data_IF_647087878227
#
_entry.id   IF_647087878227
#
_cell.length_a   1.000
_cell.length_b   1.000
_cell.length_c   1.000
_cell.angle_alpha   90.00
_cell.angle_beta   90.00
_cell.angle_gamma   90.00
#
_symmetry.space_group_name_H-M   'P 1'
#
loop_
_entity.id
_entity.type
_entity.pdbx_description
1 polymer ?
#
# COMPACT_ATOMS: atom_id res chain seq x y z
N UNK A 1 -19.95 3.24 34.59
CA UNK A 1 -19.29 3.63 33.61
C UNK A 1 -17.59 2.71 33.74
N UNK A 2 -17.89 1.85 32.83
CA UNK A 2 -16.66 0.87 32.43
C UNK A 2 -15.76 1.37 32.29
N UNK A 3 -14.13 1.16 32.65
CA UNK A 3 -12.93 1.90 32.17
C UNK A 3 -12.85 1.27 30.32
N UNK A 4 -12.72 2.27 29.72
CA UNK A 4 -11.78 2.36 28.47
C UNK A 4 -10.36 1.10 28.55
N UNK A 5 -10.26 1.05 29.35
CA UNK A 5 -8.60 -0.10 29.70
C UNK A 5 -8.11 -1.00 28.43
N UNK A 6 -8.89 -1.16 27.25
CA UNK A 6 -8.31 -2.17 26.58
C UNK A 6 -7.79 -1.53 25.19
N UNK A 7 -7.67 -0.29 25.02
CA UNK A 7 -7.35 0.65 23.80
C UNK A 7 -6.26 1.07 23.74
N UNK A 8 -5.55 0.62 22.23
CA UNK A 8 -3.99 1.56 22.78
C UNK A 8 -3.99 2.57 21.47
N UNK A 9 -3.52 3.51 21.34
CA UNK A 9 -3.41 4.29 20.42
C UNK A 9 -1.59 4.30 19.98
N UNK A 10 -1.30 4.17 18.96
CA UNK A 10 0.21 4.58 18.44
C UNK A 10 -0.09 5.48 17.21
N UNK A 11 0.20 6.75 17.55
CA UNK A 11 0.72 8.44 16.76
C UNK A 11 1.77 8.89 16.47
N UNK A 12 1.53 8.91 15.12
CA UNK A 12 3.02 9.42 14.82
C UNK A 12 3.16 10.75 15.01
N UNK A 13 3.54 11.62 15.73
CA UNK A 13 3.61 12.80 16.09
C UNK A 13 5.48 13.48 15.84
N UNK A 14 5.14 14.56 15.30
CA UNK A 14 6.66 15.22 14.68
C UNK A 14 6.02 16.88 14.78
N UNK A 15 7.15 17.61 15.53
CA UNK A 15 7.19 18.94 15.48
C UNK A 15 8.15 19.01 13.71
N UNK A 16 8.46 18.15 13.35
CA UNK A 16 9.54 18.41 12.13
C UNK A 16 9.13 17.10 10.80
N UNK A 17 7.93 16.14 11.03
CA UNK A 17 7.79 15.33 9.44
C UNK A 17 6.55 16.24 8.84
N UNK A 18 7.06 15.74 7.69
CA UNK A 18 6.03 16.21 6.83
C UNK A 18 4.40 15.08 6.28
N UNK A 19 3.86 14.71 7.71
CA UNK A 19 2.84 13.69 7.90
C UNK A 19 1.66 14.88 8.28
N UNK A 20 0.76 15.48 7.78
CA UNK A 20 -0.86 15.69 8.59
C UNK A 20 -0.79 17.26 9.17
N UNK A 21 0.36 18.30 8.51
CA UNK A 21 0.12 19.31 8.99
C UNK A 21 0.67 19.89 10.26
N UNK A 22 1.72 19.34 10.88
CA UNK A 22 1.88 19.39 12.29
C UNK A 22 1.35 19.39 13.19
N UNK A 23 -0.05 18.76 13.08
CA UNK A 23 -1.29 18.94 14.49
C UNK A 23 -0.80 17.47 15.06
N UNK A 24 0.47 16.59 14.94
CA UNK A 24 0.34 15.44 15.83
C UNK A 24 0.66 15.59 17.11
N UNK A 25 1.34 16.53 17.59
CA UNK A 25 1.51 17.05 19.15
C UNK A 25 0.18 16.95 19.80
N UNK A 26 -0.82 18.08 19.41
CA UNK A 26 -1.88 18.55 19.79
C UNK A 26 -2.80 17.26 19.51
N UNK A 27 -3.29 16.13 18.48
CA UNK A 27 -3.67 14.83 18.35
C UNK A 27 -3.33 14.04 19.86
N UNK A 28 -2.16 13.98 19.91
CA UNK A 28 -1.49 13.37 20.92
C UNK A 28 -1.86 13.79 22.40
N UNK A 29 -1.60 14.90 22.38
CA UNK A 29 -2.34 15.19 24.37
C UNK A 29 -3.60 15.59 24.07
N UNK A 30 -4.46 15.53 23.27
CA UNK A 30 -5.98 15.34 23.46
C UNK A 30 -6.21 13.39 23.48
N UNK A 31 -5.80 12.65 22.66
CA UNK A 31 -5.71 11.08 22.78
C UNK A 31 -5.18 10.91 24.56
N UNK A 32 -4.53 11.34 25.25
CA UNK A 32 -3.88 11.22 26.12
C UNK A 32 -4.69 11.72 27.16
N UNK A 33 -5.87 13.04 27.19
CA UNK A 33 -6.58 13.03 27.91
C UNK A 33 -7.80 12.18 27.68
N UNK A 34 -8.14 11.40 26.92
CA UNK A 34 -9.60 10.39 27.00
C UNK A 34 -8.61 9.10 27.22
N UNK A 35 -7.50 8.37 27.07
CA UNK A 35 -7.18 7.41 26.93
C UNK A 35 -5.76 6.77 28.14
N UNK A 36 -5.57 7.96 28.63
CA UNK A 36 -4.20 7.56 29.71
C UNK A 36 -2.70 7.81 28.76
N UNK A 37 -2.03 8.55 29.62
CA UNK A 37 -0.74 8.90 28.72
C UNK A 37 -0.04 7.57 28.19
N UNK A 38 -0.13 6.21 29.14
CA UNK A 38 0.64 4.93 28.80
C UNK A 38 -0.36 4.58 27.76
N UNK A 39 -1.69 4.57 27.47
CA UNK A 39 -1.90 3.92 26.13
C UNK A 39 -1.95 4.81 25.03
N UNK A 40 -0.80 5.71 24.76
CA UNK A 40 -0.44 7.02 23.82
C UNK A 40 0.56 6.89 22.93
N UNK A 41 1.23 5.89 22.33
CA UNK A 41 2.36 6.08 21.97
C UNK A 41 3.15 7.32 20.91
N UNK A 42 4.02 7.84 20.98
CA UNK A 42 4.64 8.18 19.55
C UNK A 42 5.62 7.72 18.79
N UNK A 43 5.35 7.28 17.49
CA UNK A 43 6.31 6.31 16.78
C UNK A 43 7.51 6.74 16.64
N UNK A 44 7.66 8.08 16.98
CA UNK A 44 9.06 8.47 17.03
C UNK A 44 10.20 8.31 18.05
N UNK A 45 9.30 7.85 19.14
CA UNK A 45 10.00 7.56 20.74
C UNK A 45 9.97 6.15 20.65
N UNK A 46 8.70 5.15 20.58
CA UNK A 46 8.39 3.99 20.56
C UNK A 46 8.17 3.82 19.48
N UNK A 47 8.97 2.89 18.67
CA UNK A 47 8.65 1.95 17.55
C UNK A 47 7.71 0.86 17.28
N UNK A 48 6.49 0.34 16.52
CA UNK A 48 5.71 -0.68 16.78
C UNK A 48 6.08 -1.98 17.12
N UNK A 49 7.53 -2.37 16.40
CA UNK A 49 8.08 -3.86 17.27
C UNK A 49 8.20 -3.62 18.54
N UNK A 50 8.34 -2.58 19.18
CA UNK A 50 9.05 -2.50 20.50
C UNK A 50 8.10 -2.19 21.32
N UNK A 51 6.79 -2.10 20.91
CA UNK A 51 5.67 -2.43 21.53
C UNK A 51 4.98 -3.45 21.34
N UNK A 52 4.96 -4.12 20.20
CA UNK A 52 5.05 -5.74 20.25
C UNK A 52 5.51 -6.15 21.02
N UNK A 53 7.29 -6.30 21.12
CA UNK A 53 7.73 -7.48 21.94
C UNK A 53 7.69 -7.31 23.34
N UNK A 54 7.86 -5.63 23.83
CA UNK A 54 7.45 -5.41 25.07
C UNK A 54 6.70 -5.30 25.83
N UNK A 55 5.81 -4.11 25.08
CA UNK A 55 4.70 -3.85 25.71
C UNK A 55 3.27 -5.31 25.83
N UNK A 56 3.13 -5.74 24.45
CA UNK A 56 2.14 -6.55 24.55
C UNK A 56 3.09 -8.00 25.80
N UNK A 57 4.02 -8.36 25.43
CA UNK A 57 5.09 -9.21 26.40
C UNK A 57 4.43 -8.69 27.66
N UNK A 58 4.17 -7.47 28.28
CA UNK A 58 4.11 -7.45 29.71
C UNK A 58 2.43 -7.63 30.29
N UNK A 59 1.90 -7.63 29.39
CA UNK A 59 0.47 -8.16 29.06
C UNK A 59 0.50 -9.53 29.26
N UNK A 60 1.11 -10.20 28.41
CA UNK A 60 1.06 -11.62 28.32
C UNK A 60 1.47 -12.41 29.71
N UNK A 61 2.70 -11.62 30.41
CA UNK A 61 3.46 -12.16 31.68
C UNK A 61 2.47 -12.03 32.53
N UNK A 62 1.89 -10.80 33.18
CA UNK A 62 0.74 -10.63 33.96
C UNK A 62 -0.40 -11.67 33.88
N UNK A 63 -0.73 -11.91 32.29
CA UNK A 63 -2.34 -12.93 32.10
C UNK A 63 -1.57 -14.20 32.62
N UNK A 64 -0.35 -14.75 32.59
CA UNK A 64 0.61 -16.00 32.36
C UNK A 64 0.55 -16.20 34.40
N UNK A 65 0.85 -15.38 34.93
CA UNK A 65 0.68 -15.23 36.24
C UNK A 65 -0.23 -15.18 36.99
N UNK A 66 -1.48 -15.02 36.46
CA UNK A 66 -3.05 -15.63 36.58
C UNK A 66 -3.89 -14.08 36.98
N UNK A 67 -2.84 -13.01 36.31
CA UNK A 67 -4.23 -11.82 36.14
C UNK A 67 -4.87 -12.04 35.15
N UNK A 68 -6.55 -11.50 35.94
CA UNK A 68 -7.52 -11.71 34.83
C UNK A 68 -7.62 -10.57 33.94
N UNK A 69 -7.71 -9.52 34.74
CA UNK A 69 -7.37 -8.38 33.94
C UNK A 69 -6.58 -8.08 33.05
N UNK A 70 -5.55 -8.73 33.21
CA UNK A 70 -4.33 -9.04 31.66
C UNK A 70 -4.70 -9.58 31.00
N UNK A 71 -5.49 -11.05 31.39
CA UNK A 71 -6.27 -11.70 30.14
C UNK A 71 -7.41 -11.29 29.77
N UNK A 72 -8.18 -10.67 30.37
CA UNK A 72 -9.11 -9.83 29.76
C UNK A 72 -8.73 -8.90 28.59
N UNK A 73 -8.03 -8.18 28.85
CA UNK A 73 -6.78 -6.83 28.11
C UNK A 73 -6.24 -7.49 26.68
N UNK A 74 -5.54 -8.33 26.94
CA UNK A 74 -4.96 -9.24 25.83
C UNK A 74 -6.11 -9.39 24.61
N UNK A 75 -6.75 -10.07 25.30
CA UNK A 75 -8.30 -10.83 24.30
C UNK A 75 -8.72 -9.59 23.92
N UNK A 76 -9.31 -8.60 24.31
CA UNK A 76 -9.95 -7.59 23.78
C UNK A 76 -9.13 -6.29 22.96
N UNK A 77 -7.75 -6.63 23.07
CA UNK A 77 -7.19 -4.87 22.94
C UNK A 77 -7.27 -4.74 21.30
N UNK A 78 -7.33 -3.23 21.40
CA UNK A 78 -7.48 -3.11 19.97
C UNK A 78 -6.50 -1.59 19.57
N UNK A 79 -6.23 -1.46 18.47
CA UNK A 79 -5.04 -0.66 18.34
C UNK A 79 -5.72 0.16 17.34
N UNK A 80 -5.18 2.05 17.37
CA UNK A 80 -6.01 3.02 16.76
C UNK A 80 -4.52 3.35 16.05
N UNK A 81 -4.07 3.69 14.64
CA UNK A 81 -3.34 4.02 14.21
C UNK A 81 -3.42 5.67 13.45
N UNK A 82 -3.03 6.81 13.89
CA UNK A 82 -2.84 7.90 13.73
C UNK A 82 -1.85 8.47 12.55
N UNK A 83 -2.13 8.25 11.40
CA UNK A 83 -1.09 8.27 10.08
C UNK A 83 -1.76 8.53 8.94
N UNK A 84 -0.79 8.56 7.85
CA UNK A 84 -0.57 8.15 6.75
C UNK A 84 -0.79 6.61 5.55
N UNK A 85 -1.06 6.19 5.04
CA UNK A 85 -1.12 4.71 4.73
C UNK A 85 0.23 4.18 5.04
N UNK A 86 1.44 4.51 4.53
CA UNK A 86 2.56 4.26 5.17
C UNK A 86 2.95 3.69 6.76
N UNK A 87 2.43 4.37 7.73
CA UNK A 87 2.42 4.26 8.96
C UNK A 87 1.53 3.43 9.72
N UNK A 88 0.16 2.82 9.07
CA UNK A 88 -1.11 1.90 9.10
C UNK A 88 -0.07 0.27 8.89
N UNK A 89 0.65 0.63 7.69
CA UNK A 89 1.35 -0.69 6.72
C UNK A 89 2.55 -1.14 7.75
N UNK A 90 3.07 0.17 8.28
CA UNK A 90 4.00 0.23 9.37
C UNK A 90 3.67 -1.00 10.42
N UNK A 91 2.84 -0.49 10.96
CA UNK A 91 1.82 -1.07 12.08
C UNK A 91 1.56 -2.38 11.65
N UNK A 92 0.77 -2.73 10.76
CA UNK A 92 0.01 -3.74 10.42
C UNK A 92 1.31 -5.20 9.99
N UNK A 93 2.21 -4.40 9.22
CA UNK A 93 3.52 -5.71 9.31
C UNK A 93 4.14 -6.45 10.88
N UNK A 94 4.43 -4.92 11.58
CA UNK A 94 4.88 -5.73 13.23
C UNK A 94 3.63 -6.39 13.82
N UNK A 95 2.68 -5.74 13.61
CA UNK A 95 1.60 -7.18 14.19
C UNK A 95 1.32 -8.64 13.50
N UNK A 96 1.81 -8.45 12.19
CA UNK A 96 1.86 -9.67 11.20
C UNK A 96 3.08 -10.47 11.84
N UNK A 97 3.94 -9.93 12.63
CA UNK A 97 5.20 -10.91 13.03
C UNK A 97 4.27 -11.50 14.34
N UNK A 98 3.85 -11.19 15.11
CA UNK A 98 2.50 -12.03 16.15
C UNK A 98 2.39 -13.07 15.60
N UNK A 99 1.62 -13.51 14.47
CA UNK A 99 0.93 -14.31 13.74
C UNK A 99 2.15 -15.68 13.47
N UNK A 100 2.90 -15.26 12.85
CA UNK A 100 4.55 -15.92 12.46
C UNK A 100 4.78 -16.57 13.58
N UNK A 101 4.62 -16.07 14.75
CA UNK A 101 5.14 -16.35 16.07
C UNK A 101 4.46 -17.26 17.00
N UNK A 102 2.91 -17.44 16.49
CA UNK A 102 1.54 -18.05 16.99
C UNK A 102 1.32 -17.75 18.28
N UNK A 103 1.75 -16.20 18.32
CA UNK A 103 1.02 -15.45 19.09
C UNK A 103 -0.50 -14.40 18.87
N UNK A 104 -1.42 -15.72 19.42
CA UNK A 104 -3.22 -14.77 19.21
C UNK A 104 -3.24 -14.25 20.38
N UNK A 105 -4.46 -13.62 20.18
CA UNK A 105 -4.97 -12.73 18.93
C UNK A 105 -4.06 -11.78 18.51
N UNK A 106 -4.06 -11.81 16.88
CA UNK A 106 -3.52 -10.66 16.34
C UNK A 106 -4.30 -9.16 16.60
N UNK A 107 -4.08 -8.06 17.66
CA UNK A 107 -5.28 -7.47 17.83
C UNK A 107 -6.06 -6.10 16.65
N UNK A 108 -6.83 -6.18 16.26
CA UNK A 108 -7.30 -5.01 14.91
C UNK A 108 -6.79 -3.57 15.36
N UNK A 109 -6.73 -3.54 13.80
CA UNK A 109 -6.47 -2.21 13.72
C UNK A 109 -7.65 -0.93 13.33
N UNK A 110 -7.67 0.23 13.88
CA UNK A 110 -8.29 1.31 13.13
C UNK A 110 -7.20 2.61 12.74
N UNK A 111 -7.92 3.19 12.29
CA UNK A 111 -7.26 4.60 12.00
C UNK A 111 -7.48 5.57 11.52
N UNK A 112 -7.02 6.56 12.11
CA UNK A 112 -7.21 8.23 12.08
C UNK A 112 -6.06 8.68 10.94
N UNK A 113 -6.87 9.12 9.66
CA UNK A 113 -6.48 9.81 8.62
C UNK A 113 -5.78 11.40 8.51
N UNK A 114 -4.45 10.96 9.35
CA UNK A 114 -3.47 12.04 8.73
C UNK A 114 -2.70 12.25 8.18
N UNK A 115 -2.33 11.50 6.37
CA UNK A 115 -1.98 11.23 5.59
C UNK A 115 -2.70 12.41 4.17
N UNK A 116 -1.95 12.32 3.27
CA UNK A 116 -2.76 12.99 1.98
C UNK A 116 -3.76 12.23 0.95
N UNK A 117 -2.96 11.02 1.35
CA UNK A 117 -4.07 9.86 0.05
C UNK A 117 -5.00 9.10 1.11
N UNK A 118 -4.58 8.69 2.36
CA UNK A 118 -5.58 7.82 3.11
C UNK A 118 -6.21 6.57 2.70
N UNK A 119 -6.02 6.13 1.38
CA UNK A 119 -6.79 5.09 0.79
C UNK A 119 -7.11 4.13 1.72
N UNK A 120 -6.03 3.40 2.96
CA UNK A 120 -6.73 2.47 3.61
C UNK A 120 -7.63 2.79 4.89
N UNK A 121 -7.43 4.37 4.84
CA UNK A 121 -9.06 5.04 5.98
C UNK A 121 -9.86 4.68 5.54
N UNK A 122 -9.61 5.29 4.05
CA UNK A 122 -11.09 5.43 2.83
C UNK A 122 -11.99 3.98 3.01
N UNK A 123 -10.53 2.83 1.97
CA UNK A 123 -11.85 1.77 2.05
C UNK A 123 -12.29 1.33 3.75
N UNK A 124 -11.43 0.99 4.34
CA UNK A 124 -11.94 0.95 5.65
C UNK A 124 -13.34 1.99 6.56
N UNK A 125 -13.78 3.13 5.82
CA UNK A 125 -14.86 3.69 6.51
C UNK A 125 -14.47 4.42 7.46
N UNK A 126 -12.89 4.78 7.39
CA UNK A 126 -12.22 5.96 8.56
C UNK A 126 -12.40 7.62 8.04
N UNK A 127 -12.62 7.22 6.36
CA UNK A 127 -12.71 8.72 5.57
C UNK A 127 -11.33 9.34 5.32
N UNK A 128 -11.25 10.72 4.33
CA UNK A 128 -9.90 11.20 3.45
C UNK A 128 -9.67 11.79 4.57
N UNK A 129 -10.04 12.03 5.83
CA UNK A 129 -9.58 13.17 6.64
C UNK A 129 -9.75 13.40 8.20
N UNK A 130 -9.30 13.72 9.22
CA UNK A 130 -9.43 14.03 10.53
C UNK A 130 -9.37 15.48 10.64
N UNK A 131 -10.74 16.05 11.43
CA UNK A 131 -10.35 17.26 11.84
C UNK A 131 -9.79 17.10 13.61
N UNK A 132 -8.96 17.54 14.18
CA UNK A 132 -8.01 16.96 15.25
C UNK A 132 -9.07 18.38 16.09
N UNK A 133 -9.40 19.82 15.61
CA UNK A 133 -10.14 20.57 16.70
C UNK A 133 -11.90 20.36 17.21
N UNK A 134 -11.79 19.60 16.74
CA UNK A 134 -13.57 19.14 17.74
C UNK A 134 -13.21 18.04 18.71
N UNK A 135 -13.14 18.05 20.30
CA UNK A 135 -13.28 16.79 21.01
C UNK A 135 -13.78 15.98 20.48
N UNK A 136 -15.40 16.63 20.05
CA UNK A 136 -16.55 15.31 20.26
C UNK A 136 -16.15 14.21 18.91
N UNK A 137 -15.30 14.62 17.72
CA UNK A 137 -15.15 14.02 16.86
C UNK A 137 -13.91 13.19 16.96
N UNK A 138 -13.14 13.22 18.09
CA UNK A 138 -11.93 12.10 18.50
C UNK A 138 -12.77 11.20 19.97
N UNK A 139 -13.86 11.77 20.43
CA UNK A 139 -14.49 10.58 21.27
C UNK A 139 -15.30 9.68 20.44
N UNK A 140 -15.86 10.37 19.17
CA UNK A 140 -16.23 9.39 18.27
C UNK A 140 -15.38 8.75 17.23
N UNK A 141 -14.24 8.92 17.33
CA UNK A 141 -13.20 8.07 16.54
C UNK A 141 -13.46 6.72 17.99
N UNK A 142 -12.74 7.54 18.69
CA UNK A 142 -12.63 6.42 20.09
C UNK A 142 -13.84 5.40 20.31
N UNK A 143 -14.58 5.56 20.81
CA UNK A 143 -15.95 5.17 20.73
C UNK A 143 -16.46 4.22 20.15
N UNK A 144 -16.16 4.63 18.19
CA UNK A 144 -15.89 3.69 17.37
C UNK A 144 -14.90 2.39 17.13
N UNK A 145 -13.87 2.92 17.38
CA UNK A 145 -12.63 2.22 17.77
C UNK A 145 -13.33 0.89 18.04
N UNK A 146 -14.05 1.13 19.65
CA UNK A 146 -14.55 0.04 20.62
C UNK A 146 -15.22 -0.57 20.18
N UNK A 147 -16.25 -0.45 19.48
CA UNK A 147 -17.51 -1.17 19.21
C UNK A 147 -17.82 -1.74 17.60
N UNK A 148 -17.02 -1.38 16.59
CA UNK A 148 -17.27 -1.33 15.26
C UNK A 148 -17.03 -2.75 15.08
N UNK A 149 -17.48 -3.30 14.14
CA UNK A 149 -17.37 -4.68 13.67
C UNK A 149 -16.23 -4.36 12.88
N UNK A 150 -15.19 -6.12 13.15
CA UNK A 150 -14.08 -6.71 12.31
C UNK A 150 -13.88 -6.62 10.43
N UNK A 151 -13.29 -6.40 10.34
CA UNK A 151 -12.70 -6.93 8.51
C UNK A 151 -11.09 -7.49 8.47
N UNK A 152 -11.18 -8.26 7.51
CA UNK A 152 -9.54 -8.65 7.24
C UNK A 152 -9.50 -7.50 5.60
N UNK A 153 -7.64 -7.78 5.77
CA UNK A 153 -7.22 -6.77 4.44
C UNK A 153 -5.94 -8.19 4.39
N UNK A 154 -6.11 -8.13 2.86
CA UNK A 154 -5.26 -8.92 2.31
C UNK A 154 -3.86 -8.41 2.26
N UNK A 155 -2.42 -8.90 2.45
CA UNK A 155 -1.37 -7.94 1.83
C UNK A 155 -0.44 -8.97 1.48
N UNK A 156 0.20 -7.97 0.23
CA UNK A 156 1.03 -8.71 -0.49
C UNK A 156 2.52 -8.71 -0.74
N UNK A 157 3.07 -9.70 -0.87
CA UNK A 157 4.73 -9.89 -0.87
C UNK A 157 5.22 -9.19 -2.33
N UNK A 158 5.91 -8.34 -2.86
CA UNK A 158 6.48 -8.29 -3.66
C UNK A 158 8.13 -8.70 -3.29
N UNK A 159 8.62 -9.39 -4.10
CA UNK A 159 9.94 -10.55 -4.25
C UNK A 159 10.59 -9.64 -5.81
N UNK A 160 12.09 -8.99 -5.90
CA UNK A 160 12.39 -8.28 -6.88
C UNK A 160 13.90 -9.09 -6.90
N UNK A 161 14.11 -9.77 -8.06
CA UNK A 161 15.71 -9.96 -8.17
C UNK A 161 15.88 -9.98 -9.69
N UNK A 162 16.99 -8.89 -9.29
CA UNK A 162 17.79 -8.13 -10.55
C UNK A 162 19.04 -8.67 -10.57
N UNK A 163 19.80 -8.89 -11.46
CA UNK A 163 21.03 -8.51 -11.47
C UNK A 163 21.88 -8.01 -10.32
N UNK A 164 22.78 -8.47 -10.05
CA UNK A 164 23.88 -7.47 -9.05
C UNK A 164 24.70 -6.57 -9.86
N UNK A 165 25.26 -5.83 -9.23
CA UNK A 165 26.28 -4.48 -9.59
C UNK A 165 25.53 -3.32 -9.88
N UNK A 166 24.36 -3.51 -9.53
CA UNK A 166 22.94 -2.42 -9.87
C UNK A 166 22.90 -0.93 -8.20
N UNK A 167 23.41 -0.12 -7.98
CA UNK A 167 22.64 0.57 -7.34
C UNK A 167 21.39 0.90 -6.64
N UNK A 168 20.40 0.37 -6.62
CA UNK A 168 18.72 0.17 -5.82
C UNK A 168 18.82 1.44 -4.91
N UNK A 169 18.04 2.38 -5.19
CA UNK A 169 17.62 3.45 -4.32
C UNK A 169 16.10 2.78 -3.65
N UNK A 170 16.31 1.54 -2.94
CA UNK A 170 14.92 0.95 -2.09
C UNK A 170 14.11 1.86 -1.31
N UNK A 171 12.81 1.22 -1.17
CA UNK A 171 11.93 2.29 -0.90
C UNK A 171 12.32 2.11 0.79
N UNK A 172 11.58 1.95 1.52
CA UNK A 172 11.68 1.98 3.09
C UNK A 172 11.16 0.96 3.49
N UNK A 173 9.97 0.71 2.66
CA UNK A 173 8.85 -0.40 3.29
C UNK A 173 9.78 -1.86 2.55
N UNK A 174 10.60 -1.85 1.85
CA UNK A 174 11.67 -3.09 1.40
C UNK A 174 12.93 -3.18 1.40
N UNK A 175 13.56 -4.49 1.93
CA UNK A 175 14.59 -5.11 1.90
C UNK A 175 15.63 -5.30 1.44
N UNK A 176 16.80 -6.32 1.65
CA UNK A 176 17.42 -6.88 0.92
C UNK A 176 17.47 -8.40 1.47
N UNK A 177 17.12 -9.43 0.79
CA UNK A 177 16.74 -10.37 0.95
C UNK A 177 18.02 -11.86 0.03
N UNK A 178 17.52 -12.66 0.87
CA UNK A 178 18.48 -13.87 0.44
C UNK A 178 17.52 -14.85 -0.67
N UNK A 179 16.21 -14.85 -0.62
CA UNK A 179 15.25 -15.30 -0.94
C UNK A 179 15.23 -15.29 -2.80
N UNK A 180 15.65 -15.93 -3.67
CA UNK A 180 15.50 -16.24 -5.06
C UNK A 180 14.23 -16.39 -5.31
N UNK A 181 13.46 -16.05 -5.96
CA UNK A 181 12.13 -16.85 -6.34
C UNK A 181 12.11 -17.02 -8.02
N UNK A 182 13.08 -17.82 -8.29
CA UNK A 182 13.50 -17.86 -9.94
C UNK A 182 12.25 -19.47 -10.06
N UNK A 183 11.10 -18.88 -10.56
CA UNK A 183 10.52 -21.05 -10.55
C UNK A 183 10.92 -21.09 -11.83
N UNK A 184 12.05 -22.38 -12.05
CA UNK A 184 12.72 -22.75 -13.32
C UNK A 184 11.62 -23.14 -14.27
N UNK A 185 10.42 -23.12 -14.11
CA UNK A 185 9.46 -23.78 -15.39
C UNK A 185 8.63 -22.70 -16.10
N UNK A 186 9.15 -21.24 -16.05
CA UNK A 186 8.91 -20.58 -17.10
C UNK A 186 9.96 -20.15 -18.28
N UNK A 187 9.54 -19.92 -19.19
CA UNK A 187 10.36 -20.06 -20.31
C UNK A 187 10.72 -18.92 -20.19
N UNK A 188 12.13 -18.49 -19.87
CA UNK A 188 12.70 -17.13 -19.85
C UNK A 188 13.46 -17.28 -21.16
N UNK A 189 13.67 -15.98 -22.16
CA UNK A 189 14.35 -15.70 -23.19
C UNK A 189 15.74 -15.27 -23.24
N UNK A 190 16.28 -15.59 -22.08
CA UNK A 190 17.36 -14.87 -21.89
C UNK A 190 18.41 -15.71 -20.64
N UNK A 191 20.04 -15.51 -20.67
CA UNK A 191 20.72 -16.27 -19.73
C UNK A 191 20.38 -15.86 -18.48
N UNK A 192 20.64 -17.04 -17.14
CA UNK A 192 20.85 -16.30 -16.19
C UNK A 192 22.09 -15.94 -15.35
N UNK A 193 21.37 -14.29 -15.00
CA UNK A 193 22.32 -13.77 -14.14
C UNK A 193 23.10 -14.55 -13.62
N UNK A 194 24.64 -14.36 -13.02
CA UNK A 194 25.90 -14.97 -12.43
C UNK A 194 25.32 -15.02 -10.76
N UNK A 195 24.95 -13.50 -10.70
CA UNK A 195 25.08 -13.11 -9.18
C UNK A 195 23.56 -12.40 -9.20
N UNK A 196 22.76 -12.48 -8.20
CA UNK A 196 21.53 -11.82 -8.39
C UNK A 196 21.32 -10.90 -7.26
N UNK A 197 20.78 -9.60 -6.94
CA UNK A 197 20.53 -9.04 -5.78
C UNK A 197 18.92 -9.27 -5.71
N UNK A 198 18.51 -9.67 -4.33
CA UNK A 198 17.09 -9.81 -4.44
C UNK A 198 16.40 -8.66 -2.98
N UNK A 199 15.16 -8.40 -3.19
CA UNK A 199 14.58 -7.54 -2.55
C UNK A 199 13.57 -7.51 -2.22
N UNK A 200 12.70 -7.75 -1.01
CA UNK A 200 11.39 -8.06 -0.77
C UNK A 200 10.91 -6.66 -0.27
N UNK A 201 9.17 -6.60 -0.18
CA UNK A 201 8.41 -6.09 0.59
C UNK A 201 7.19 -6.07 0.80
N UNK A 202 6.36 -5.59 1.92
CA UNK A 202 4.84 -6.39 1.60
C UNK A 202 4.29 -4.57 1.15
N UNK A 203 2.96 -4.67 0.87
CA UNK A 203 2.08 -3.93 0.35
C UNK A 203 0.91 -3.86 1.07
N UNK A 204 0.18 -3.37 0.87
CA UNK A 204 -1.23 -3.57 1.73
C UNK A 204 -2.30 -2.51 0.54
N UNK A 205 -1.87 -1.88 -0.17
CA UNK A 205 -2.81 -0.88 -1.23
C UNK A 205 -2.70 -1.56 -2.55
N UNK A 206 -1.21 -0.67 -3.30
CA UNK A 206 -1.14 -1.14 -4.70
C UNK A 206 0.87 -1.23 -5.22
N UNK A 207 0.91 -1.84 -6.16
CA UNK A 207 1.89 -1.76 -6.68
C UNK A 207 2.03 -1.27 -8.23
N UNK A 208 2.69 -0.19 -8.31
CA UNK A 208 2.71 -0.03 -9.97
C UNK A 208 3.97 -0.13 -11.10
N UNK A 209 3.90 -0.28 -12.06
CA UNK A 209 5.18 0.19 -12.91
C UNK A 209 4.83 1.00 -14.03
N UNK A 210 5.59 1.90 -14.62
CA UNK A 210 5.63 2.54 -15.61
C UNK A 210 5.44 3.93 -15.40
N UNK A 211 4.56 4.52 -16.42
CA UNK A 211 3.93 5.98 -16.23
C UNK A 211 4.08 6.62 -14.77
N UNK A 212 2.84 5.87 -14.05
CA UNK A 212 2.26 6.36 -12.97
C UNK A 212 3.12 6.48 -11.81
N UNK A 213 4.31 5.62 -11.60
CA UNK A 213 4.91 5.37 -10.50
C UNK A 213 6.28 6.56 -11.28
N UNK A 214 6.48 6.50 -12.55
CA UNK A 214 6.99 8.30 -12.52
C UNK A 214 7.04 9.57 -12.50
N UNK A 215 5.55 9.69 -12.54
CA UNK A 215 5.01 10.68 -11.50
C UNK A 215 5.03 10.86 -10.24
N UNK A 216 5.03 9.89 -9.50
CA UNK A 216 5.15 9.55 -8.11
C UNK A 216 6.54 10.05 -7.77
N UNK A 217 7.61 9.46 -8.65
CA UNK A 217 8.80 9.75 -8.33
C UNK A 217 9.39 11.03 -8.54
N UNK A 218 8.66 12.18 -9.41
CA UNK A 218 9.42 13.32 -9.68
C UNK A 218 8.35 13.95 -8.70
N UNK A 219 7.54 13.98 -8.54
CA UNK A 219 6.68 14.23 -6.98
C UNK A 219 7.87 13.91 -5.62
N UNK A 220 7.88 12.68 -5.34
CA UNK A 220 8.76 12.23 -4.29
C UNK A 220 10.36 13.08 -4.27
N UNK A 221 11.26 13.08 -5.33
CA UNK A 221 12.06 13.87 -5.80
C UNK A 221 11.64 15.47 -5.00
N UNK A 222 10.74 16.44 -5.79
CA UNK A 222 10.29 17.66 -5.37
C UNK A 222 10.44 18.11 -3.97
N UNK A 223 9.36 16.76 -3.07
CA UNK A 223 9.09 16.83 -2.10
C UNK A 223 10.49 16.81 -0.50
N UNK A 224 11.46 15.76 -1.13
CA UNK A 224 12.85 15.76 -0.79
C UNK A 224 13.62 17.08 -0.48
N UNK A 225 13.82 17.79 -2.32
CA UNK A 225 14.29 18.92 -2.27
C UNK A 225 13.96 20.48 -1.89
N UNK A 226 12.28 20.33 -2.07
CA UNK A 226 11.50 21.42 -1.43
C UNK A 226 10.45 20.79 -0.58
N UNK A 227 10.96 20.89 0.70
CA UNK A 227 9.68 20.23 1.79
C UNK A 227 8.90 21.19 1.60
N UNK A 228 9.08 22.78 1.62
CA UNK A 228 8.06 23.84 1.75
C UNK A 228 7.15 23.64 0.81
N UNK A 229 6.80 23.40 -0.53
CA UNK A 229 6.09 23.23 -1.24
C UNK A 229 5.19 22.21 -1.06
N UNK A 230 5.18 21.13 -0.60
CA UNK A 230 4.35 20.24 -0.43
C UNK A 230 3.88 20.01 1.64
N UNK A 231 3.54 20.93 2.10
CA UNK A 231 3.20 21.07 3.51
C UNK A 231 2.08 20.72 3.84
N UNK A 232 1.25 20.61 2.51
CA UNK A 232 -0.81 20.75 2.16
C UNK A 232 -1.15 19.59 1.47
N UNK A 233 -2.34 18.95 1.99
CA UNK A 233 -2.61 17.82 1.20
C UNK A 233 -3.18 18.52 0.30
N UNK A 234 -4.01 19.71 -0.03
CA UNK A 234 -4.69 20.55 -1.33
C UNK A 234 -3.24 20.73 -2.30
N UNK A 235 -2.20 21.53 -1.68
CA UNK A 235 -1.08 21.53 -2.45
C UNK A 235 -0.11 20.08 -3.23
N UNK A 236 -0.21 19.23 -2.34
CA UNK A 236 0.62 17.86 -2.41
C UNK A 236 -0.22 17.16 -4.07
N UNK A 237 -1.48 17.50 -3.81
CA UNK A 237 -2.32 16.85 -4.63
C UNK A 237 -2.54 18.11 -6.04
N UNK A 238 -1.87 19.26 -6.19
CA UNK A 238 -2.33 19.82 -7.21
C UNK A 238 -0.94 19.66 -8.04
N UNK A 239 0.34 19.98 -6.84
CA UNK A 239 1.79 19.05 -7.03
C UNK A 239 1.68 17.97 -8.36
N UNK A 240 1.26 17.16 -7.66
CA UNK A 240 1.23 15.94 -7.90
C UNK A 240 0.23 16.19 -9.73
N UNK A 241 -0.42 16.46 -9.51
CA UNK A 241 -1.69 17.02 -11.05
C UNK A 241 -0.37 18.08 -12.01
N UNK A 242 0.34 18.52 -11.32
CA UNK A 242 1.39 19.70 -12.17
C UNK A 242 2.50 18.65 -12.58
N UNK A 243 2.96 17.50 -12.23
CA UNK A 243 3.89 16.55 -12.50
C UNK A 243 3.34 15.31 -13.66
N UNK A 244 2.02 15.27 -13.63
CA UNK A 244 1.75 14.53 -14.87
C UNK A 244 1.43 15.07 -15.97
N UNK A 245 1.20 16.88 -16.10
CA UNK A 245 1.11 17.38 -17.36
C UNK A 245 2.72 18.02 -17.91
N UNK A 246 4.02 17.74 -16.82
CA UNK A 246 5.14 18.22 -17.35
C UNK A 246 5.77 17.45 -17.75
N UNK A 247 5.76 16.31 -17.14
CA UNK A 247 6.47 14.92 -18.22
C UNK A 247 5.44 14.68 -19.63
N UNK A 248 5.47 15.86 -20.02
CA UNK A 248 4.68 15.09 -21.51
C UNK A 248 3.47 13.93 -21.56
N UNK A 249 2.93 13.84 -20.37
CA UNK A 249 1.75 13.16 -20.47
C UNK A 249 0.58 13.29 -21.57
N UNK A 250 0.34 14.22 -21.73
CA UNK A 250 -0.49 15.34 -22.28
C UNK A 250 -0.24 15.00 -23.83
N UNK A 251 0.81 15.09 -24.30
CA UNK A 251 1.96 15.31 -25.77
C UNK A 251 2.37 14.12 -26.05
N UNK A 252 2.34 12.85 -25.02
CA UNK A 252 2.99 11.21 -25.99
C UNK A 252 2.49 11.41 -26.96
N UNK A 253 0.75 11.30 -27.71
CA UNK A 253 1.01 11.41 -28.95
C UNK A 253 1.41 11.74 -30.20
N UNK A 254 2.70 12.51 -29.73
CA UNK A 254 3.15 12.94 -30.72
C UNK A 254 4.67 12.69 -30.47
N UNK A 255 4.87 11.70 -29.98
CA UNK A 255 6.49 11.23 -29.80
C UNK A 255 6.55 9.97 -31.25
N UNK A 256 7.23 10.70 -31.92
CA UNK A 256 7.76 9.52 -33.17
C UNK A 256 8.31 8.36 -32.68
N UNK A 257 8.96 7.89 -32.07
CA UNK A 257 9.35 6.36 -31.93
C UNK A 257 8.43 5.23 -31.00
N UNK A 258 7.80 4.53 -31.92
CA UNK A 258 6.91 3.55 -31.19
C UNK A 258 7.40 2.49 -30.46
N UNK A 259 8.82 2.21 -30.43
CA UNK A 259 9.39 1.26 -29.73
C UNK A 259 9.40 1.75 -27.94
N UNK A 260 9.10 2.73 -27.94
CA UNK A 260 9.14 3.63 -26.45
C UNK A 260 8.24 3.89 -26.03
N UNK A 261 6.99 3.34 -27.09
CA UNK A 261 5.39 3.73 -26.55
C UNK A 261 4.52 3.00 -25.44
N UNK A 262 5.27 1.65 -25.47
CA UNK A 262 4.21 0.75 -25.41
C UNK A 262 5.11 -0.20 -24.06
N UNK A 263 4.31 -0.44 -22.68
CA UNK A 263 4.92 -1.55 -21.40
C UNK A 263 5.07 -2.36 -22.04
N UNK A 264 4.49 -3.14 -22.98
CA UNK A 264 4.01 -4.49 -23.74
C UNK A 264 6.06 -4.86 -24.27
N UNK A 265 6.73 -3.74 -24.66
CA UNK A 265 8.09 -3.98 -25.39
C UNK A 265 8.67 -4.17 -24.02
N UNK A 266 8.82 -3.88 -23.33
CA UNK A 266 9.84 -4.34 -21.74
C UNK A 266 9.17 -5.41 -20.66
N UNK A 267 7.91 -5.85 -20.64
CA UNK A 267 7.18 -6.12 -19.42
C UNK A 267 6.41 -7.64 -20.20
N UNK A 268 6.46 -8.68 -19.72
CA UNK A 268 5.94 -9.73 -19.18
C UNK A 268 5.22 -10.11 -18.64
N UNK A 269 3.81 -10.38 -18.03
CA UNK A 269 3.02 -10.23 -16.77
C UNK A 269 2.50 -11.74 -17.23
N UNK A 270 2.38 -12.44 -16.22
CA UNK A 270 1.99 -13.94 -16.16
C UNK A 270 1.42 -13.93 -14.74
N UNK A 271 0.11 -14.39 -14.95
CA UNK A 271 -0.92 -14.70 -13.58
C UNK A 271 -0.95 -16.04 -13.09
N UNK A 272 -1.31 -15.82 -11.70
CA UNK A 272 -2.10 -16.89 -11.43
C UNK A 272 -3.48 -16.67 -11.08
N UNK A 273 -4.37 -17.80 -11.44
CA UNK A 273 -6.13 -17.64 -11.04
C UNK A 273 -6.01 -17.90 -9.68
N UNK A 274 -7.04 -17.48 -9.01
CA UNK A 274 -7.42 -18.24 -8.14
C UNK A 274 -7.54 -19.85 -8.21
N UNK A 275 -7.10 -20.69 -6.76
CA UNK A 275 -7.21 -22.23 -7.19
C UNK A 275 -6.69 -22.92 -7.77
N UNK A 276 -5.90 -21.96 -8.91
CA UNK A 276 -4.74 -22.10 -10.28
C UNK A 276 -3.72 -22.60 -9.51
N UNK A 277 -2.47 -23.98 -10.01
CA UNK A 277 -1.55 -24.06 -9.88
C UNK A 277 -0.34 -23.54 -11.14
N UNK A 278 -1.25 -23.10 -12.29
CA UNK A 278 -0.82 -22.89 -13.23
C UNK A 278 -0.73 -21.34 -13.32
N UNK A 279 0.53 -20.65 -14.24
CA UNK A 279 1.02 -19.46 -14.57
C UNK A 279 0.29 -19.01 -16.28
N UNK A 280 -0.40 -18.35 -15.97
CA UNK A 280 -0.99 -17.79 -17.47
C UNK A 280 -0.55 -16.26 -17.96
N UNK A 281 0.59 -16.65 -19.30
CA UNK A 281 0.56 -15.49 -19.94
C UNK A 281 -0.19 -14.76 -20.43
N UNK A 282 -0.68 -13.19 -19.77
CA UNK A 282 -1.62 -12.12 -19.81
C UNK A 282 -0.72 -10.82 -21.32
N UNK A 283 -1.11 -11.20 -22.57
CA UNK A 283 -0.86 -10.37 -23.25
C UNK A 283 -1.00 -8.29 -22.99
N UNK A 284 0.00 -7.85 -22.82
CA UNK A 284 -0.37 -6.46 -22.88
C UNK A 284 -0.81 -5.85 -23.68
N UNK A 285 -2.01 -5.29 -23.82
CA UNK A 285 -2.32 -4.19 -25.06
C UNK A 285 -1.03 -3.12 -25.12
N UNK A 286 -1.08 -2.89 -26.68
CA UNK A 286 0.14 -1.88 -26.56
C UNK A 286 0.57 -0.67 -26.15
N UNK A 287 -1.53 -0.09 -26.58
CA UNK A 287 -1.67 1.11 -25.73
C UNK A 287 -1.50 1.33 -24.32
N UNK A 288 -0.66 0.50 -23.50
CA UNK A 288 -0.51 0.56 -22.10
C UNK A 288 0.40 0.83 -22.08
N UNK A 289 1.08 1.94 -20.94
CA UNK A 289 1.77 2.93 -20.33
C UNK A 289 2.73 2.38 -18.99
N UNK A 290 1.06 2.19 -18.27
CA UNK A 290 1.66 2.04 -16.70
C UNK A 290 0.20 0.81 -16.51
N UNK A 291 1.13 0.13 -15.56
CA UNK A 291 0.19 -1.17 -15.03
C UNK A 291 0.48 -0.58 -13.61
N UNK A 292 -0.86 -1.03 -12.91
CA UNK A 292 -1.51 -1.30 -11.59
C UNK A 292 -1.73 -2.44 -10.99
N UNK A 293 -1.19 -3.32 -10.48
CA UNK A 293 -2.07 -3.99 -9.28
C UNK A 293 -2.28 -3.45 -8.31
N UNK A 294 -3.74 -3.41 -7.77
CA UNK A 294 -4.59 -2.57 -6.64
C UNK A 294 -5.11 -3.99 -5.69
N UNK A 295 -5.26 -3.77 -4.39
CA UNK A 295 -5.88 -4.54 -3.81
C UNK A 295 -6.74 -3.73 -3.12
N UNK A 296 -7.15 -2.63 -2.61
CA UNK A 296 -8.53 -1.64 -2.28
C UNK A 296 -8.66 -1.51 -3.54
N UNK A 297 -10.27 -1.09 -3.20
CA UNK A 297 -11.50 -0.72 -3.89
C UNK A 297 -10.88 0.71 -3.96
N UNK A 298 -10.30 1.73 -3.41
CA UNK A 298 -9.41 3.13 -3.93
C UNK A 298 -8.63 2.67 -3.92
N UNK A 299 -8.30 4.02 -5.06
CA UNK A 299 -7.07 4.30 -5.69
C UNK A 299 -7.09 5.86 -5.39
N UNK A 300 -5.02 6.56 -5.45
CA UNK A 300 -4.96 8.01 -5.41
C UNK A 300 -5.68 8.41 -4.74
N UNK A 301 -6.75 8.34 -3.20
CA UNK A 301 -7.43 9.09 -2.35
C UNK A 301 -8.19 8.82 -2.79
N UNK A 302 -9.00 7.97 -2.51
CA UNK A 302 -10.49 7.36 -2.83
C UNK A 302 -11.30 7.48 -4.36
N UNK A 303 -10.33 7.81 -5.12
CA UNK A 303 -10.66 7.40 -6.89
C UNK A 303 -10.54 5.69 -7.41
N UNK A 304 -12.04 5.18 -8.25
CA UNK A 304 -12.39 3.84 -8.04
C UNK A 304 -11.70 3.54 -9.90
N UNK A 305 -10.60 3.24 -9.73
CA UNK A 305 -10.41 3.52 -11.49
C UNK A 305 -10.88 1.98 -11.89
N UNK A 306 -11.09 0.67 -10.99
CA UNK A 306 -11.37 -0.01 -11.25
C UNK A 306 -12.74 -0.29 -11.48
N UNK A 307 -13.54 0.68 -11.06
CA UNK A 307 -14.83 1.20 -11.32
C UNK A 307 -16.08 -0.11 -11.01
N UNK A 308 -17.58 0.45 -10.95
CA UNK A 308 -18.79 -0.49 -10.88
C UNK A 308 -19.07 -1.19 -11.65
N UNK A 309 -18.34 -2.60 -12.32
CA UNK A 309 -18.21 -3.44 -13.51
C UNK A 309 -19.79 -3.67 -13.13
N UNK A 310 -20.55 -4.03 -14.42
CA UNK A 310 -21.94 -4.32 -14.60
C UNK A 310 -21.73 -6.07 -14.35
N UNK A 311 -22.81 -6.85 -13.81
CA UNK A 311 -22.84 -8.20 -13.49
C UNK A 311 -22.25 -8.97 -15.29
N UNK A 312 -23.14 -8.71 -15.81
CA UNK A 312 -23.12 -9.10 -17.71
C UNK A 312 -21.34 -9.08 -17.71
N UNK A 313 -21.03 -8.12 -17.66
CA UNK A 313 -19.38 -7.86 -17.79
C UNK A 313 -18.35 -8.18 -16.97
N UNK A 314 -19.20 -8.67 -15.45
CA UNK A 314 -17.65 -9.42 -14.74
C UNK A 314 -17.65 -10.83 -15.17
N UNK A 315 -18.63 -11.59 -15.65
CA UNK A 315 -18.99 -12.66 -16.34
C UNK A 315 -18.56 -13.06 -17.62
N UNK A 316 -18.79 -12.07 -18.31
CA UNK A 316 -18.25 -12.54 -19.66
C UNK A 316 -15.95 -12.03 -19.25
N UNK A 317 -16.23 -11.65 -18.73
CA UNK A 317 -14.57 -11.56 -18.35
C UNK A 317 -13.95 -12.27 -17.26
N UNK A 318 -14.94 -13.05 -16.33
CA UNK A 318 -14.40 -14.26 -15.59
C UNK A 318 -13.87 -13.43 -14.29
N UNK A 319 -14.45 -12.16 -13.62
CA UNK A 319 -13.94 -11.42 -12.93
C UNK A 319 -15.10 -11.18 -11.67
N UNK A 320 -14.76 -10.92 -10.66
CA UNK A 320 -15.58 -10.85 -9.08
C UNK A 320 -15.54 -9.42 -9.01
N UNK A 321 -16.25 -8.81 -7.86
CA UNK A 321 -16.40 -7.73 -7.91
C UNK A 321 -15.16 -7.59 -6.59
N UNK A 322 -14.23 -6.40 -6.68
CA UNK A 322 -13.83 -5.91 -5.83
C UNK A 322 -13.50 -6.04 -4.63
N UNK A 323 -12.56 -6.66 -3.70
CA UNK A 323 -12.49 -6.92 -2.51
C UNK A 323 -11.03 -6.52 -1.78
N UNK A 324 -11.03 -6.21 -0.55
CA UNK A 324 -9.57 -6.10 -0.27
C UNK A 324 -9.31 -7.20 0.86
N UNK A 325 -10.05 -8.69 0.48
CA UNK A 325 -9.75 -9.77 1.87
C UNK A 325 -10.50 -10.96 0.67
N UNK A 326 -10.53 -11.02 -0.79
CA UNK A 326 -10.37 -12.15 -1.53
C UNK A 326 -9.15 -12.80 -2.14
N UNK A 327 -8.41 -12.39 -1.73
CA UNK A 327 -7.18 -13.33 -2.42
C UNK A 327 -6.87 -12.58 -3.61
N UNK A 328 -7.47 -11.30 -4.16
CA UNK A 328 -7.17 -11.13 -5.54
C UNK A 328 -6.69 -9.99 -5.77
N UNK A 329 -5.98 -9.96 -6.77
CA UNK A 329 -5.70 -7.80 -7.01
C UNK A 329 -5.97 -7.84 -8.54
N UNK A 330 -6.76 -6.82 -8.47
CA UNK A 330 -7.59 -5.72 -9.55
C UNK A 330 -6.30 -5.36 -10.56
N UNK A 331 -5.85 -5.75 -11.70
CA UNK A 331 -5.11 -5.29 -12.18
C UNK A 331 -5.44 -4.15 -13.74
N UNK A 332 -4.56 -3.28 -13.97
CA UNK A 332 -5.54 -2.20 -14.60
C UNK A 332 -4.19 -1.47 -15.37
N UNK A 333 -4.49 -1.15 -16.14
CA UNK A 333 -3.65 -0.32 -16.77
C UNK A 333 -3.92 1.36 -16.95
N UNK A 334 -2.94 2.32 -17.36
CA UNK A 334 -3.37 3.39 -17.87
C UNK A 334 -2.48 3.34 -19.41
N UNK A 335 -3.44 4.25 -20.52
CA UNK A 335 -2.96 4.77 -21.63
C UNK A 335 -1.71 5.95 -21.48
N UNK A 336 -2.35 7.49 -21.75
CA UNK A 336 -2.06 8.43 -22.03
C UNK A 336 -2.34 9.78 -20.54
N UNK A 337 -2.28 10.77 -20.61
CA UNK A 337 -2.68 11.64 -19.59
C UNK A 337 -4.13 11.57 -19.53
N UNK A 338 -4.56 12.13 -20.78
CA UNK A 338 -6.15 12.46 -21.07
C UNK A 338 -6.82 11.38 -20.69
N UNK A 339 -6.57 10.24 -20.90
CA UNK A 339 -7.15 8.74 -20.33
C UNK A 339 -7.12 8.35 -18.52
N UNK A 340 -6.07 8.78 -18.41
CA UNK A 340 -5.95 8.56 -17.25
C UNK A 340 -6.60 9.94 -16.07
N UNK A 341 -6.31 10.76 -16.76
CA UNK A 341 -7.35 12.10 -16.04
C UNK A 341 -8.56 12.06 -15.96
N UNK A 342 -9.58 11.40 -16.86
CA UNK A 342 -11.00 10.75 -16.80
C UNK A 342 -11.10 9.52 -16.04
N UNK A 343 -10.15 8.91 -16.06
CA UNK A 343 -10.32 7.97 -15.16
C UNK A 343 -10.12 8.73 -13.76
N UNK A 344 -9.29 9.21 -13.57
CA UNK A 344 -9.21 10.39 -11.90
C UNK A 344 -9.97 10.75 -11.86
N UNK A 345 -10.99 11.23 -12.89
CA UNK A 345 -12.12 12.21 -12.87
C UNK A 345 -13.28 11.44 -12.87
N UNK A 346 -13.13 9.83 -12.48
CA UNK A 346 -14.32 8.99 -12.48
C UNK A 346 -15.44 9.12 -13.75
N UNK A 347 -14.80 9.66 -14.74
CA UNK A 347 -15.80 9.71 -15.94
C UNK A 347 -16.00 8.30 -16.85
N UNK A 348 -14.67 7.36 -16.79
CA UNK A 348 -14.78 6.51 -17.38
C UNK A 348 -13.83 5.26 -16.42
N UNK A 349 -13.51 4.09 -16.71
CA UNK A 349 -12.65 3.23 -15.87
C UNK A 349 -11.62 3.16 -16.36
N UNK A 350 -10.32 2.43 -15.87
CA UNK A 350 -9.26 2.37 -16.51
C UNK A 350 -9.47 1.20 -17.33
N UNK A 351 -8.53 0.51 -18.16
CA UNK A 351 -8.33 -0.62 -18.83
C UNK A 351 -8.24 -1.61 -18.16
N UNK A 352 -9.10 -2.65 -17.59
CA UNK A 352 -9.14 -3.91 -17.12
C UNK A 352 -8.20 -4.57 -17.81
N UNK A 353 -7.20 -5.35 -17.12
CA UNK A 353 -6.16 -6.28 -17.86
C UNK A 353 -6.60 -7.72 -16.89
N UNK A 354 -6.91 -7.85 -15.94
CA UNK A 354 -6.62 -8.88 -15.23
C UNK A 354 -7.62 -8.65 -13.50
N UNK A 355 -7.75 -10.26 -13.05
CA UNK A 355 -7.56 -10.08 -11.66
C UNK A 355 -6.65 -11.33 -11.49
N UNK A 356 -6.15 -11.78 -10.32
CA UNK A 356 -5.16 -12.44 -9.81
C UNK A 356 -4.94 -12.93 -8.89
N UNK A 357 -4.80 -14.13 -8.57
CA UNK A 357 -3.91 -14.43 -6.69
C UNK A 357 -2.54 -14.36 -6.63
N UNK A 358 -1.86 -14.47 -7.77
CA UNK A 358 -0.31 -14.07 -7.86
C UNK A 358 -0.09 -13.53 -8.91
N UNK A 359 1.05 -12.49 -9.55
CA UNK A 359 1.49 -11.98 -9.97
C UNK A 359 3.08 -12.19 -10.28
N UNK A 360 3.80 -12.05 -11.87
CA UNK A 360 5.07 -12.70 -12.13
C UNK A 360 5.12 -11.48 -13.51
N UNK A 361 5.79 -10.34 -13.02
CA UNK A 361 6.06 -9.77 -14.29
C UNK A 361 7.86 -10.41 -14.64
N UNK A 362 7.94 -10.10 -15.78
CA UNK A 362 9.25 -10.42 -16.37
C UNK A 362 9.61 -9.17 -16.60
N UNK A 363 10.87 -8.26 -16.73
CA UNK A 363 11.33 -6.95 -17.37
C UNK A 363 12.76 -7.03 -17.89
N UNK A 364 12.44 -6.66 -19.31
CA UNK A 364 13.83 -6.82 -19.98
C UNK A 364 14.00 -5.14 -20.53
N UNK A 365 15.48 -4.98 -20.44
CA UNK A 365 15.82 -3.61 -20.56
C UNK A 365 15.93 -2.91 -22.37
N UNK A 366 16.08 -4.29 -23.42
CA UNK A 366 15.94 -3.57 -24.95
C UNK A 366 16.46 -2.32 -24.87
N UNK A 367 15.70 -1.13 -25.30
CA UNK A 367 16.23 -0.10 -25.71
C UNK A 367 16.52 1.03 -23.93
N UNK A 368 15.89 0.54 -23.34
CA UNK A 368 15.31 1.08 -22.03
C UNK A 368 16.09 0.51 -21.15
N UNK A 369 16.61 1.67 -20.51
CA UNK A 369 17.55 1.43 -18.98
C UNK A 369 17.30 1.64 -17.72
N UNK A 370 16.53 2.18 -17.50
CA UNK A 370 15.38 2.48 -16.53
C UNK A 370 14.00 2.50 -16.33
N UNK A 371 13.24 1.70 -15.55
CA UNK A 371 11.58 1.78 -15.78
C UNK A 371 11.16 2.10 -14.24
N UNK A 372 10.22 2.86 -14.16
CA UNK A 372 9.94 3.84 -12.78
C UNK A 372 8.91 2.64 -11.94
N UNK A 373 8.68 2.18 -10.62
CA UNK A 373 7.98 2.06 -9.63
C UNK A 373 7.73 2.33 -8.79
N UNK A 374 6.64 1.61 -8.54
CA UNK A 374 6.15 2.30 -6.69
C UNK A 374 5.29 1.40 -6.07
N UNK A 375 5.08 1.57 -5.00
CA UNK A 375 4.53 0.42 -4.10
C UNK A 375 4.29 1.43 -2.89
N UNK A 376 2.65 1.72 -2.45
CA UNK A 376 2.23 2.17 -1.22
C UNK A 376 2.17 3.34 -1.43
N UNK A 377 3.06 4.13 -2.11
CA UNK A 377 3.09 5.55 -2.45
C UNK A 377 4.32 5.60 -2.47
N UNK A 378 5.05 4.94 -1.85
CA UNK A 378 6.98 4.82 -2.02
C UNK A 378 7.57 4.19 -3.57
N UNK A 379 8.13 5.52 -4.88
CA UNK A 379 8.44 5.29 -5.83
C UNK A 379 9.98 4.79 -5.66
N UNK A 380 10.46 4.68 -6.90
CA UNK A 380 11.69 4.31 -7.18
C UNK A 380 12.10 3.93 -8.79
N UNK A 381 13.19 4.19 -9.09
CA UNK A 381 13.99 4.07 -10.49
C UNK A 381 14.75 2.69 -10.25
N UNK A 382 13.83 2.21 -11.36
CA UNK A 382 14.41 0.15 -11.70
C UNK A 382 15.68 0.44 -12.50
N UNK A 383 16.62 0.13 -12.47
CA UNK A 383 17.61 -0.39 -13.25
C UNK A 383 17.55 -1.42 -14.47
N UNK A 384 17.43 -1.37 -15.47
CA UNK A 384 17.14 -2.83 -16.20
C UNK A 384 18.49 -2.84 -17.25
N UNK A 385 18.64 -4.30 -17.48
CA UNK A 385 19.79 -5.03 -18.10
C UNK A 385 18.87 -5.32 -19.63
N UNK A 386 19.76 -5.39 -20.42
CA UNK A 386 19.63 -5.25 -21.83
C UNK A 386 19.80 -6.65 -22.26
N UNK A 387 20.95 -7.66 -21.26
CA UNK A 387 20.81 -8.88 -21.63
C UNK A 387 20.44 -9.45 -20.53
N UNK A 388 20.20 -9.31 -19.11
CA UNK A 388 19.90 -10.23 -18.27
C UNK A 388 18.31 -9.54 -18.19
N UNK A 389 17.14 -10.66 -17.69
CA UNK A 389 15.74 -10.12 -16.85
C UNK A 389 15.89 -9.57 -15.58
N UNK A 390 14.83 -8.73 -14.98
CA UNK A 390 14.45 -8.51 -13.82
C UNK A 390 12.77 -9.53 -13.32
N UNK A 391 13.46 -9.95 -12.29
CA UNK A 391 11.75 -11.12 -12.45
C UNK A 391 11.17 -10.13 -11.27
N UNK A 392 9.46 -9.40 -10.97
CA UNK A 392 8.96 -9.75 -9.80
C UNK A 392 7.97 -10.17 -9.82
N UNK A 393 7.60 -10.96 -8.54
CA UNK A 393 7.06 -11.60 -8.19
C UNK A 393 5.75 -11.14 -6.78
N UNK A 394 5.17 -10.96 -6.83
CA UNK A 394 3.76 -10.86 -6.42
C UNK A 394 3.18 -12.14 -5.23
N UNK A 395 3.05 -11.80 -3.82
CA UNK A 395 2.40 -13.59 -3.85
C UNK A 395 1.49 -12.92 -2.20
N UNK A 396 0.33 -13.53 -1.99
CA UNK A 396 -0.51 -13.22 -1.29
C UNK A 396 0.40 -13.53 0.20
N UNK A 397 0.78 -12.63 1.37
CA UNK A 397 0.97 -13.24 2.49
C UNK A 397 -0.26 -13.85 3.33
N UNK A 398 0.05 -15.15 3.91
CA UNK A 398 -0.88 -15.74 3.63
C UNK A 398 -1.76 -15.25 5.17
N UNK A 399 -0.92 -14.46 6.44
CA UNK A 399 -1.82 -13.63 7.39
C UNK A 399 -2.49 -12.55 6.75
N UNK A 400 -3.88 -12.66 6.96
CA UNK A 400 -4.85 -11.15 6.68
C UNK A 400 -4.95 -10.10 8.00
N UNK A 401 -4.38 -9.13 7.70
CA UNK A 401 -4.47 -8.00 8.94
C UNK A 401 -5.92 -8.28 9.11
N UNK A 402 -6.09 -7.89 10.33
CA UNK A 402 -7.63 -7.32 10.97
C UNK A 402 -7.71 -5.83 11.67
N UNK A 403 -8.88 -5.48 10.38
CA UNK A 403 -9.04 -4.10 10.30
C UNK A 403 -10.67 -3.90 11.06
N UNK A 404 -10.34 -2.99 11.69
CA UNK A 404 -11.65 -2.31 12.51
C UNK A 404 -12.67 -1.44 10.94
N UNK A 405 -13.61 -1.70 10.83
CA UNK A 405 -14.77 -1.06 9.73
C UNK A 405 -15.19 0.44 10.55
N UNK A 406 -14.29 1.33 9.97
CA UNK A 406 -15.06 3.04 10.00
C UNK A 406 -16.64 2.71 10.08
N UNK A 407 -17.30 3.82 9.67
CA UNK A 407 -18.52 4.40 8.70
C UNK A 407 -18.59 4.82 7.56
N UNK A 408 -19.16 3.86 6.26
CA UNK A 408 -18.80 4.37 5.16
C UNK A 408 -20.17 5.93 5.04
N UNK A 409 -19.33 7.29 5.25
CA UNK A 409 -20.33 8.43 4.90
C UNK A 409 -20.26 8.40 3.45
N UNK A 410 -21.06 7.33 2.59
CA UNK A 410 -21.60 7.89 1.55
C UNK A 410 -22.99 8.07 1.55
N UNK A 411 -23.10 9.38 1.76
CA UNK A 411 -24.26 10.22 1.77
C UNK A 411 -24.06 11.49 0.87
#
# INVERSE_FOLDING_TARGET
>A
MESPASDISMNKTSSKSSSGGRHGSELKSRLQDFMGEEQVFDLHNVKPHEFVQYGLACIENFAALGDCCAKETRERLRIIVAGGDGTVGWVLGCLGELHERGQEPVPPTAIIPLGTGNDLSRSFGWGGSFSIKWKAAIKRILDRAIHAPLSRLDSWNLVISMPAGAELGIPYAMKQTEEVILDKDLEIEGQFPKEVSCYQGVFYNYFSIGMDAQVAYGFHQLRNEKPYLAQGRIANKIIYSGYCCKQGWFFTPCINDPSLRGLNNILRMHIKRLNSPKWELIPLPSSIRSIVALNLPSYASGRNPWGNLKPDYLEKKGFVEASSDDGLLEIFGFKQGWHASFVMADFISAKHIAQAAGIRFELRGGTWRECFMQMDGEPWKQPMNNEYSTFLDIKKVPFQSIMVKGENNHS
#
